data_IF_249670409345
#
_entry.id   IF_249670409345
#
_cell.length_a   1.000
_cell.length_b   1.000
_cell.length_c   1.000
_cell.angle_alpha   90.00
_cell.angle_beta   90.00
_cell.angle_gamma   90.00
#
_symmetry.space_group_name_H-M   'P 1'
#
loop_
_entity.id
_entity.type
_entity.pdbx_description
1 polymer ?
#
# COMPACT_ATOMS: atom_id res chain seq x y z
N UNK A 1 -21.89 31.51 9.53
CA UNK A 1 -22.35 30.99 8.75
C UNK A 1 -21.81 29.22 8.42
N UNK A 2 -20.53 29.01 8.22
CA UNK A 2 -19.83 28.03 7.86
C UNK A 2 -20.09 26.91 8.42
N UNK A 3 -19.70 27.05 9.61
CA UNK A 3 -20.16 26.17 10.94
C UNK A 3 -21.67 25.20 10.68
N UNK A 4 -22.51 25.84 10.41
CA UNK A 4 -24.07 25.61 10.07
C UNK A 4 -23.73 24.71 8.94
N UNK A 5 -23.22 24.55 8.34
CA UNK A 5 -22.69 23.98 6.96
C UNK A 5 -22.34 23.20 7.05
N UNK A 6 -21.23 22.82 7.90
CA UNK A 6 -20.18 21.97 8.28
C UNK A 6 -21.37 20.92 9.22
N UNK A 7 -21.99 21.21 10.32
CA UNK A 7 -22.76 20.73 10.63
C UNK A 7 -23.85 19.79 10.27
N UNK A 8 -24.40 20.25 8.85
CA UNK A 8 -25.34 19.60 8.08
C UNK A 8 -24.67 18.33 7.21
N UNK A 9 -23.59 18.83 6.59
CA UNK A 9 -23.00 17.72 6.01
C UNK A 9 -22.27 16.87 6.83
N UNK A 10 -21.86 17.09 7.94
CA UNK A 10 -21.77 16.19 9.01
C UNK A 10 -22.87 14.93 9.46
N UNK A 11 -24.23 16.24 9.88
CA UNK A 11 -25.13 15.33 9.67
C UNK A 11 -25.99 13.94 8.81
N UNK A 12 -25.35 14.39 7.79
CA UNK A 12 -25.86 13.58 6.03
C UNK A 12 -24.89 12.60 6.04
N UNK A 13 -23.37 12.82 6.52
CA UNK A 13 -22.78 11.56 6.56
C UNK A 13 -23.13 10.62 7.63
N UNK A 14 -23.62 10.95 8.86
CA UNK A 14 -23.84 10.46 10.19
C UNK A 14 -24.60 9.49 9.60
N UNK A 15 -25.74 10.43 8.93
CA UNK A 15 -26.91 9.17 8.44
C UNK A 15 -26.89 8.21 7.70
N UNK A 16 -26.15 8.19 6.39
CA UNK A 16 -25.50 7.86 5.56
C UNK A 16 -24.65 6.55 6.10
N UNK A 17 -23.64 6.74 7.13
CA UNK A 17 -23.21 6.02 7.91
C UNK A 17 -23.95 5.08 8.38
N UNK A 18 -24.86 5.69 9.03
CA UNK A 18 -25.56 4.63 10.08
C UNK A 18 -26.77 3.52 8.90
N UNK A 19 -27.01 4.19 7.93
CA UNK A 19 -27.64 2.97 6.52
C UNK A 19 -26.66 2.05 6.31
N UNK A 20 -25.52 2.24 5.85
CA UNK A 20 -24.33 1.07 5.87
C UNK A 20 -23.97 0.44 6.45
N UNK A 21 -23.60 0.86 7.90
CA UNK A 21 -23.68 -0.59 9.13
C UNK A 21 -25.22 -1.18 9.55
N UNK A 22 -26.41 -0.26 9.07
CA UNK A 22 -27.72 -1.20 9.31
C UNK A 22 -27.45 -1.95 8.00
N UNK A 23 -27.49 -1.98 6.94
CA UNK A 23 -27.16 -2.64 5.95
C UNK A 23 -25.89 -4.31 5.79
N UNK A 24 -24.97 -3.78 6.66
CA UNK A 24 -24.10 -4.70 6.92
C UNK A 24 -24.97 -5.66 7.64
N UNK A 25 -25.29 -5.27 8.95
CA UNK A 25 -25.94 -6.31 9.85
C UNK A 25 -27.05 -7.28 9.52
N UNK A 26 -27.73 -6.66 8.28
CA UNK A 26 -29.28 -6.65 7.78
C UNK A 26 -28.62 -7.95 6.89
N UNK A 27 -27.37 -7.80 6.17
CA UNK A 27 -27.10 -9.25 5.04
C UNK A 27 -26.32 -10.05 5.59
N UNK A 28 -25.54 -10.02 7.23
CA UNK A 28 -25.40 -11.03 7.50
C UNK A 28 -26.34 -12.27 8.59
N UNK A 29 -27.43 -11.68 8.76
CA UNK A 29 -28.18 -12.00 9.13
C UNK A 29 -29.07 -13.13 8.21
N UNK A 30 -29.22 -12.99 6.86
CA UNK A 30 -30.04 -13.32 5.92
C UNK A 30 -28.95 -14.53 4.85
N UNK A 31 -28.89 -15.33 4.96
CA UNK A 31 -29.08 -16.15 3.86
C UNK A 31 -30.16 -16.66 2.43
N UNK A 32 -29.42 -15.65 1.39
CA UNK A 32 -30.51 -15.12 0.74
C UNK A 32 -31.15 -14.32 0.22
N UNK A 33 -31.28 -13.22 -0.49
CA UNK A 33 -32.29 -12.49 -1.52
C UNK A 33 -32.84 -11.55 -0.94
N UNK A 34 -32.40 -10.55 -1.03
CA UNK A 34 -32.61 -8.96 -2.17
C UNK A 34 -32.10 -8.24 -1.78
N UNK A 35 -30.80 -7.83 -2.39
CA UNK A 35 -29.35 -7.12 -2.54
C UNK A 35 -29.78 -5.44 -3.03
N UNK A 36 -30.61 -5.34 -3.11
CA UNK A 36 -31.09 -3.73 -2.76
C UNK A 36 -31.87 -3.20 -1.78
N UNK A 37 -31.62 -2.67 -0.39
CA UNK A 37 -32.39 -2.05 0.39
C UNK A 37 -31.23 -1.29 1.34
N UNK A 38 -31.16 -0.24 1.44
CA UNK A 38 -31.04 1.25 1.71
C UNK A 38 -31.93 1.18 2.50
N UNK A 39 -31.63 1.03 3.93
CA UNK A 39 -32.90 1.86 5.06
C UNK A 39 -33.73 3.23 4.60
N UNK A 40 -33.01 4.03 4.37
CA UNK A 40 -32.95 5.10 3.95
C UNK A 40 -33.90 5.26 2.38
N UNK A 41 -35.08 5.66 2.13
CA UNK A 41 -35.91 5.75 0.91
C UNK A 41 -34.96 6.67 -0.14
N UNK A 42 -34.73 5.71 -1.16
CA UNK A 42 -34.17 6.12 -2.71
C UNK A 42 -34.28 7.93 -2.91
N UNK A 43 -35.49 8.30 -2.61
CA UNK A 43 -35.98 10.03 -2.81
C UNK A 43 -35.13 10.87 -1.97
N UNK A 44 -35.20 10.45 -0.19
CA UNK A 44 -34.52 10.94 0.58
C UNK A 44 -32.71 10.95 0.32
N UNK A 45 -32.30 9.67 -0.27
CA UNK A 45 -30.65 9.38 -0.82
C UNK A 45 -30.33 10.53 -1.65
N UNK A 46 -31.52 10.64 -2.57
CA UNK A 46 -31.39 11.87 -3.91
C UNK A 46 -31.52 12.91 -3.00
N UNK A 47 -31.95 13.41 -2.29
CA UNK A 47 -31.96 14.95 -1.73
C UNK A 47 -30.74 14.97 -0.76
N UNK A 48 -30.30 13.93 0.03
CA UNK A 48 -28.89 13.90 0.56
C UNK A 48 -27.84 14.06 0.03
N UNK A 49 -28.05 13.91 -1.48
CA UNK A 49 -26.83 13.42 -2.51
C UNK A 49 -26.86 14.85 -3.29
N UNK A 50 -27.75 15.76 -3.11
CA UNK A 50 -28.14 16.59 -3.93
C UNK A 50 -27.68 17.97 -2.82
N UNK A 51 -28.02 17.66 -1.78
CA UNK A 51 -26.70 18.81 -0.90
C UNK A 51 -25.47 18.29 -0.39
N UNK A 52 -25.09 17.55 -0.84
CA UNK A 52 -23.23 17.11 -0.80
C UNK A 52 -23.05 17.73 -2.19
N UNK A 53 -23.64 17.33 -3.29
CA UNK A 53 -23.09 17.85 -4.79
C UNK A 53 -23.34 19.20 -5.27
N UNK A 54 -24.46 19.86 -3.93
CA UNK A 54 -24.17 21.51 -4.00
C UNK A 54 -23.05 22.28 -3.22
N UNK A 55 -22.39 21.02 -2.54
CA UNK A 55 -21.71 21.56 -1.32
C UNK A 55 -19.94 20.75 -1.40
N UNK A 56 -20.00 19.88 -2.31
CA UNK A 56 -18.13 19.59 -2.64
C UNK A 56 -17.36 20.52 -2.97
N UNK A 57 -17.68 22.00 -3.81
CA UNK A 57 -17.42 22.94 -4.58
C UNK A 57 -17.35 24.14 -3.34
N UNK A 58 -18.06 24.21 -2.18
CA UNK A 58 -18.03 25.28 -1.17
C UNK A 58 -16.73 25.93 -0.92
N UNK A 59 -16.63 26.98 -0.66
CA UNK A 59 -15.47 28.15 -0.50
C UNK A 59 -14.77 27.98 0.88
N UNK A 60 -15.52 27.01 1.62
CA UNK A 60 -14.38 26.30 3.50
C UNK A 60 -14.09 25.27 3.05
N UNK A 61 -13.25 24.95 3.40
CA UNK A 61 -12.13 23.53 3.28
C UNK A 61 -12.92 22.12 3.96
N UNK A 62 -13.34 22.81 4.94
CA UNK A 62 -13.65 22.57 6.47
C UNK A 62 -15.09 21.74 5.81
N UNK A 63 -15.96 22.79 5.16
CA UNK A 63 -17.52 21.76 4.39
C UNK A 63 -16.91 21.28 3.48
N UNK A 64 -16.08 21.24 2.48
CA UNK A 64 -15.89 20.13 1.31
C UNK A 64 -15.16 19.06 2.35
N UNK A 65 -14.36 19.06 3.12
CA UNK A 65 -13.64 17.90 4.06
C UNK A 65 -15.46 17.08 4.56
N UNK A 66 -16.13 17.60 4.89
CA UNK A 66 -17.24 16.92 5.48
C UNK A 66 -17.78 16.60 4.63
N UNK A 67 -18.28 17.27 3.38
CA UNK A 67 -18.61 16.86 2.08
C UNK A 67 -18.27 15.26 1.73
N UNK A 68 -17.26 15.23 1.53
CA UNK A 68 -16.11 13.77 0.74
C UNK A 68 -16.03 12.90 1.62
N UNK A 69 -16.32 13.25 2.76
CA UNK A 69 -16.64 11.71 4.04
C UNK A 69 -17.71 11.42 3.99
N UNK A 70 -18.98 12.06 3.39
CA UNK A 70 -20.10 11.49 3.13
C UNK A 70 -20.27 10.83 1.69
N UNK A 71 -19.49 11.38 0.99
CA UNK A 71 -19.64 10.76 -0.39
C UNK A 71 -18.80 9.49 -0.77
N UNK A 72 -17.94 9.57 0.41
CA UNK A 72 -17.18 8.09 0.32
C UNK A 72 -17.85 6.79 0.71
N UNK A 73 -18.63 7.03 1.77
CA UNK A 73 -19.74 6.27 1.88
C UNK A 73 -20.74 5.64 0.40
N UNK A 74 -20.91 6.78 -0.17
CA UNK A 74 -21.88 6.09 -1.17
C UNK A 74 -21.25 5.90 -2.70
N UNK A 75 -19.74 6.05 -2.81
CA UNK A 75 -18.72 5.94 -3.62
C UNK A 75 -19.30 4.84 -4.65
N UNK A 76 -19.62 3.47 -4.28
CA UNK A 76 -19.52 2.32 -4.83
C UNK A 76 -21.36 2.19 -5.43
N UNK A 77 -22.30 3.09 -5.23
CA UNK A 77 -23.54 2.86 -5.87
C UNK A 77 -23.25 2.84 -7.35
N UNK A 78 -24.26 2.43 -7.64
CA UNK A 78 -24.19 2.18 -8.97
C UNK A 78 -25.42 3.75 -9.62
N UNK A 79 -24.79 4.06 -10.88
CA UNK A 79 -24.89 5.18 -11.41
C UNK A 79 -26.28 5.54 -11.77
N UNK A 80 -27.52 4.31 -11.98
CA UNK A 80 -28.53 3.74 -12.04
C UNK A 80 -29.86 4.36 -10.62
N UNK A 81 -28.40 4.01 -9.14
CA UNK A 81 -29.30 5.18 -8.14
C UNK A 81 -29.35 6.31 -8.53
N UNK A 82 -28.54 7.35 -8.79
CA UNK A 82 -28.62 8.54 -8.84
C UNK A 82 -28.70 9.48 -10.50
N UNK A 83 -29.38 8.34 -11.35
CA UNK A 83 -29.53 9.13 -12.59
C UNK A 83 -30.84 9.36 -13.14
N UNK A 84 -31.95 9.04 -12.06
CA UNK A 84 -33.25 9.30 -12.16
C UNK A 84 -33.61 10.73 -12.38
N UNK A 85 -32.61 11.95 -11.52
CA UNK A 85 -33.41 13.25 -12.19
C UNK A 85 -31.93 13.79 -12.79
N UNK A 86 -32.10 14.24 -13.63
CA UNK A 86 -31.42 15.29 -14.67
C UNK A 86 -30.67 14.63 -15.29
N UNK A 87 -30.76 14.32 -16.67
CA UNK A 87 -30.01 13.68 -18.07
C UNK A 87 -28.78 14.62 -18.54
N UNK A 88 -27.81 15.46 -17.68
CA UNK A 88 -26.67 15.72 -18.26
C UNK A 88 -25.70 16.29 -16.77
N UNK A 89 -24.76 15.99 -16.92
CA UNK A 89 -23.62 16.27 -15.97
C UNK A 89 -23.69 15.97 -14.57
N UNK A 90 -24.28 15.54 -13.98
CA UNK A 90 -23.70 14.74 -12.53
C UNK A 90 -22.68 13.70 -12.43
N UNK A 91 -21.57 14.25 -11.95
CA UNK A 91 -20.19 13.86 -11.14
C UNK A 91 -20.41 12.45 -10.50
N UNK A 92 -20.00 11.60 -11.05
CA UNK A 92 -20.58 10.21 -9.79
C UNK A 92 -19.97 10.63 -8.19
N UNK A 93 -20.05 9.75 -7.38
CA UNK A 93 -19.35 10.19 -5.99
C UNK A 93 -17.83 10.03 -6.09
N UNK A 94 -17.64 8.80 -7.09
CA UNK A 94 -15.88 8.20 -7.24
C UNK A 94 -15.58 9.36 -7.80
N UNK A 95 -16.34 9.94 -9.00
CA UNK A 95 -15.54 11.44 -10.10
C UNK A 95 -15.44 12.82 -8.81
N UNK A 96 -16.27 12.26 -8.06
CA UNK A 96 -16.07 13.92 -7.20
C UNK A 96 -14.74 13.69 -6.55
N UNK A 97 -14.58 12.30 -5.80
CA UNK A 97 -13.52 12.10 -4.75
C UNK A 97 -12.15 12.18 -5.34
N UNK A 98 -11.79 11.65 -6.83
CA UNK A 98 -11.09 11.97 -7.26
C UNK A 98 -10.84 13.45 -8.03
N UNK A 99 -11.44 14.23 -8.38
CA UNK A 99 -11.27 15.82 -8.24
C UNK A 99 -10.76 16.30 -7.24
N UNK A 100 -10.77 15.96 -5.78
CA UNK A 100 -10.22 16.32 -4.47
C UNK A 100 -9.15 16.05 -4.76
N UNK A 101 -8.32 14.95 -5.37
CA UNK A 101 -6.71 14.97 -5.03
C UNK A 101 -6.35 15.92 -5.45
N UNK A 102 -6.92 16.91 -6.13
CA UNK A 102 -6.21 18.19 -6.50
C UNK A 102 -6.98 19.01 -6.17
N UNK A 103 -7.60 19.38 -4.97
CA UNK A 103 -7.97 20.54 -4.01
C UNK A 103 -6.96 20.85 -3.61
N UNK A 104 -7.22 22.56 -3.26
CA UNK A 104 -6.66 23.46 -2.61
C UNK A 104 -6.04 23.21 -1.24
N UNK A 105 -6.81 22.57 -0.82
CA UNK A 105 -6.68 22.18 0.65
C UNK A 105 -6.20 21.22 0.83
N UNK A 106 -5.00 20.75 1.77
CA UNK A 106 -4.04 19.66 2.13
C UNK A 106 -5.17 18.47 2.87
N UNK A 107 -6.03 19.22 3.38
CA UNK A 107 -7.33 18.54 4.46
C UNK A 107 -8.11 17.85 3.61
N UNK A 108 -8.54 18.21 2.37
CA UNK A 108 -9.37 18.13 1.79
C UNK A 108 -9.05 16.85 0.46
N UNK A 109 -7.48 16.83 0.13
CA UNK A 109 -6.85 16.14 -0.58
C UNK A 109 -6.64 14.79 0.51
N UNK A 110 -6.38 14.85 1.71
CA UNK A 110 -5.99 14.07 2.52
C UNK A 110 -7.40 13.10 2.99
N UNK A 111 -8.33 13.84 2.78
CA UNK A 111 -9.63 13.17 3.16
C UNK A 111 -9.76 11.69 1.91
N UNK A 112 -9.70 12.69 0.78
CA UNK A 112 -9.77 12.21 -0.66
C UNK A 112 -9.30 10.86 -0.60
N UNK A 113 -7.39 11.29 -0.62
CA UNK A 113 -6.68 10.04 -0.15
C UNK A 113 -7.39 8.82 0.34
N UNK A 114 -7.88 9.49 1.63
CA UNK A 114 -8.01 8.19 2.82
C UNK A 114 -9.16 7.47 2.79
N UNK A 115 -10.14 7.80 1.79
CA UNK A 115 -11.57 7.55 1.61
C UNK A 115 -12.05 6.74 0.30
N UNK A 116 -11.35 7.06 -0.35
CA UNK A 116 -11.07 6.57 -1.96
C UNK A 116 -11.18 5.45 -2.08
N UNK A 117 -12.22 3.96 -2.36
CA UNK A 117 -11.89 2.77 -3.63
C UNK A 117 -11.07 2.68 -4.09
N UNK A 118 -9.89 1.91 -3.82
CA UNK A 118 -8.89 1.94 -4.78
C UNK A 118 -8.40 0.59 -5.32
N UNK A 119 -9.69 0.05 -6.27
CA UNK A 119 -9.62 -1.07 -7.11
C UNK A 119 -9.39 -0.71 -8.80
N UNK A 120 -9.67 0.04 -8.90
CA UNK A 120 -9.24 0.35 -10.48
C UNK A 120 -7.79 1.12 -10.79
N UNK A 121 -7.10 1.09 -12.15
CA UNK A 121 -6.06 1.30 -12.29
C UNK A 121 -5.90 2.92 -12.24
N UNK A 122 -7.35 3.55 -12.40
CA UNK A 122 -7.40 4.77 -12.33
C UNK A 122 -6.57 5.54 -11.10
N UNK A 123 -7.36 4.87 -10.13
CA UNK A 123 -7.33 5.05 -8.61
C UNK A 123 -5.88 4.99 -7.87
N UNK A 124 -5.67 3.70 -8.27
CA UNK A 124 -3.74 3.35 -8.12
C UNK A 124 -3.12 4.29 -8.69
N UNK A 125 -3.23 5.08 -10.07
CA UNK A 125 -2.36 5.99 -10.94
C UNK A 125 -2.72 7.31 -9.77
N UNK A 126 -3.33 7.81 -9.54
CA UNK A 126 -3.82 9.01 -8.63
C UNK A 126 -2.97 8.73 -7.41
N UNK A 127 -3.43 7.70 -6.72
CA UNK A 127 -3.16 7.20 -5.26
C UNK A 127 -0.97 7.12 -5.02
N UNK A 128 -0.51 6.82 -6.49
CA UNK A 128 0.96 7.36 -6.49
C UNK A 128 1.43 8.71 -7.47
N UNK A 129 0.19 9.36 -7.92
CA UNK A 129 0.75 10.66 -7.91
C UNK A 129 1.15 11.58 -6.74
N UNK A 130 -0.12 11.56 -5.58
CA UNK A 130 -0.32 11.52 -4.38
C UNK A 130 1.11 11.42 -3.37
N UNK A 131 1.15 9.97 -3.76
CA UNK A 131 2.56 9.21 -3.08
C UNK A 131 4.22 10.00 -3.28
N UNK A 132 3.94 10.36 -4.89
CA UNK A 132 5.64 10.80 -5.05
C UNK A 132 5.79 12.55 -5.48
N UNK A 133 4.34 13.11 -5.26
CA UNK A 133 4.27 14.62 -6.00
C UNK A 133 3.66 15.07 -4.99
N UNK A 134 2.96 15.31 -3.85
CA UNK A 134 2.55 15.88 -3.08
C UNK A 134 3.34 16.29 -2.18
N UNK A 135 2.97 18.20 -2.07
CA UNK A 135 4.13 18.58 -0.93
C UNK A 135 3.47 18.50 0.30
N UNK A 136 2.74 18.55 0.39
CA UNK A 136 2.50 18.21 2.45
C UNK A 136 2.62 16.90 2.85
N UNK A 137 3.29 16.60 3.68
CA UNK A 137 3.80 14.74 4.31
C UNK A 137 2.89 14.48 4.74
N UNK A 138 2.00 14.97 5.06
CA UNK A 138 0.53 13.96 5.79
C UNK A 138 0.07 13.63 4.94
N UNK A 139 -0.31 14.15 3.93
CA UNK A 139 -1.23 13.84 2.25
C UNK A 139 0.04 12.29 1.95
N UNK A 140 1.47 12.70 1.80
CA UNK A 140 2.48 11.67 1.47
C UNK A 140 1.93 10.57 1.82
N UNK A 141 2.27 10.91 3.11
CA UNK A 141 2.03 9.64 4.20
C UNK A 141 0.73 8.82 4.24
N UNK A 142 -0.12 9.07 3.86
CA UNK A 142 -1.43 8.62 3.92
C UNK A 142 -1.25 7.93 2.38
N UNK A 143 -1.38 8.15 1.48
CA UNK A 143 -1.15 7.84 0.16
C UNK A 143 -0.44 6.59 0.22
N UNK A 144 0.66 6.46 0.69
CA UNK A 144 1.63 5.85 0.98
C UNK A 144 1.10 4.40 1.61
N UNK A 145 0.57 4.96 2.26
CA UNK A 145 -0.18 3.93 3.37
C UNK A 145 -1.61 2.88 3.00
N UNK A 146 -2.17 3.82 2.46
CA UNK A 146 -3.28 3.28 1.68
C UNK A 146 -3.09 2.37 0.13
N UNK A 147 -0.94 2.52 -0.38
CA UNK A 147 -0.75 1.58 -1.25
C UNK A 147 -0.19 0.69 -0.76
N UNK A 148 0.37 0.30 0.25
CA UNK A 148 0.88 -0.42 1.07
C UNK A 148 0.08 -1.63 1.31
N UNK A 149 -1.41 -1.02 2.11
CA UNK A 149 -2.59 -1.90 2.23
C UNK A 149 -3.56 -2.51 1.67
N UNK A 150 -3.95 -1.39 0.29
CA UNK A 150 -5.02 -1.80 -0.31
C UNK A 150 -4.69 -2.09 -1.74
N UNK A 151 -3.87 -2.31 -2.36
CA UNK A 151 -3.01 -2.32 -3.22
C UNK A 151 -2.24 -3.44 -3.34
N UNK A 152 -2.46 -4.55 -4.30
CA UNK A 152 -1.64 -5.85 -4.79
C UNK A 152 -0.27 -5.24 -5.25
N UNK A 153 0.98 -5.63 -4.67
CA UNK A 153 1.85 -5.42 -5.56
C UNK A 153 2.32 -5.14 -7.02
N UNK A 154 1.44 -6.43 -7.66
CA UNK A 154 1.73 -6.54 -9.08
C UNK A 154 0.44 -5.84 -9.90
N UNK A 155 -0.23 -4.99 -9.20
CA UNK A 155 -1.38 -3.96 -9.91
C UNK A 155 -0.15 -2.81 -10.18
N UNK A 156 1.03 -2.55 -9.04
CA UNK A 156 1.68 -1.34 -9.21
C UNK A 156 2.34 -2.01 -11.01
N UNK A 157 3.39 -0.50 -11.38
CA UNK A 157 4.05 -1.05 -12.95
C UNK A 157 5.70 -1.69 -12.01
N UNK A 158 6.49 -1.80 -12.42
CA UNK A 158 7.89 -1.95 -11.95
C UNK A 158 8.66 -0.45 -11.73
N UNK A 159 8.07 0.53 -12.73
CA UNK A 159 8.39 2.04 -12.72
C UNK A 159 7.86 2.21 -11.36
N UNK A 160 6.52 2.28 -10.96
CA UNK A 160 6.15 2.91 -10.11
C UNK A 160 6.83 2.11 -8.84
N UNK A 161 6.86 0.73 -8.60
CA UNK A 161 7.36 0.34 -7.24
C UNK A 161 8.63 1.17 -7.32
N UNK A 162 9.86 1.31 -8.04
CA UNK A 162 11.34 1.95 -8.20
C UNK A 162 11.01 3.14 -7.80
N UNK A 163 9.75 4.00 -8.20
CA UNK A 163 9.97 5.04 -7.81
C UNK A 163 9.52 5.40 -6.51
N UNK A 164 8.54 5.18 -6.42
CA UNK A 164 7.89 4.77 -4.41
C UNK A 164 9.18 4.64 -3.19
N UNK A 165 9.96 3.22 -3.59
CA UNK A 165 10.97 2.85 -2.94
C UNK A 165 12.52 4.17 -2.43
N UNK A 166 12.39 5.10 -4.05
CA UNK A 166 13.81 5.92 -4.33
C UNK A 166 13.08 6.77 -3.31
N UNK A 167 11.76 7.26 -3.86
CA UNK A 167 10.82 8.64 -3.24
C UNK A 167 11.45 8.48 -1.62
N UNK A 168 10.59 6.89 -1.24
CA UNK A 168 11.12 6.82 0.57
C UNK A 168 12.35 7.03 0.79
N UNK A 169 13.11 6.16 0.56
CA UNK A 169 14.53 5.71 0.82
C UNK A 169 15.17 7.36 0.84
N UNK A 170 15.16 8.27 0.32
CA UNK A 170 15.57 9.45 -0.40
C UNK A 170 15.52 10.88 0.46
N UNK A 171 14.09 10.12 0.70
CA UNK A 171 13.50 11.04 1.95
C UNK A 171 14.13 11.93 3.08
N UNK A 172 14.00 13.14 3.11
CA UNK A 172 14.42 13.85 4.66
C UNK A 172 13.49 13.36 5.62
N UNK A 173 12.59 13.25 5.44
CA UNK A 173 11.16 12.95 6.59
C UNK A 173 11.81 11.55 7.61
N UNK A 174 11.95 11.81 8.37
CA UNK A 174 12.28 10.30 9.12
C UNK A 174 10.87 9.60 8.93
N UNK A 175 9.46 10.25 8.99
CA UNK A 175 8.36 9.15 8.72
C UNK A 175 8.36 8.93 7.62
N UNK A 176 8.27 9.27 6.28
CA UNK A 176 8.36 8.63 5.33
C UNK A 176 9.74 7.55 5.35
N UNK A 177 11.02 7.86 5.21
CA UNK A 177 12.17 7.26 5.33
C UNK A 177 12.08 5.72 6.16
N UNK A 178 11.55 6.27 7.24
CA UNK A 178 11.57 4.81 8.65
C UNK A 178 10.23 4.01 8.63
N UNK A 179 8.91 5.08 8.71
CA UNK A 179 7.46 4.27 9.14
C UNK A 179 6.76 4.00 8.06
N UNK A 180 6.68 4.60 6.68
CA UNK A 180 6.08 4.43 5.66
C UNK A 180 6.77 3.19 4.55
N UNK A 181 8.20 3.63 4.83
CA UNK A 181 9.17 2.13 4.20
C UNK A 181 8.72 0.55 4.68
N UNK A 182 9.00 0.93 5.93
CA UNK A 182 8.91 -0.03 7.04
C UNK A 182 7.77 -1.23 6.77
N UNK A 183 6.06 -0.24 6.47
CA UNK A 183 4.99 -0.34 6.38
C UNK A 183 4.78 -0.96 5.25
N UNK A 184 5.44 -0.34 4.00
CA UNK A 184 5.24 -0.70 2.72
C UNK A 184 5.92 -2.14 2.42
N UNK A 185 7.34 -2.23 2.94
CA UNK A 185 8.04 -3.17 2.44
C UNK A 185 7.28 -4.47 3.71
N UNK A 186 6.76 -4.59 4.71
CA UNK A 186 6.34 -5.40 5.36
C UNK A 186 5.15 -6.11 4.45
N UNK A 187 3.92 -5.17 3.97
CA UNK A 187 2.82 -5.76 3.30
C UNK A 187 3.32 -6.69 1.67
N UNK A 188 4.70 -5.84 1.72
CA UNK A 188 5.45 -6.63 0.30
C UNK A 188 5.67 -7.70 0.36
N UNK A 189 6.50 -7.44 1.53
CA UNK A 189 7.07 -9.30 1.74
C UNK A 189 6.08 -10.02 2.21
N UNK A 190 5.34 -10.09 2.40
CA UNK A 190 3.62 -10.94 2.70
C UNK A 190 3.18 -11.19 1.50
N UNK A 191 3.10 -10.16 1.33
CA UNK A 191 3.18 -11.20 -0.55
C UNK A 191 3.78 -11.99 -1.27
N UNK A 192 5.38 -11.16 -1.49
CA UNK A 192 5.70 -12.05 -2.37
C UNK A 192 6.70 -13.12 -1.76
N UNK A 193 6.35 -13.66 -0.47
CA UNK A 193 6.36 -14.94 0.25
C UNK A 193 5.25 -15.49 0.13
N UNK A 194 3.94 -15.52 -0.84
CA UNK A 194 3.09 -16.53 -1.37
C UNK A 194 1.76 -16.42 -0.19
N UNK A 195 1.70 -15.49 0.63
CA UNK A 195 0.62 -15.86 1.18
C UNK A 195 -0.64 -15.07 1.07
N UNK A 196 -1.53 -16.06 0.79
CA UNK A 196 -3.00 -15.12 0.77
C UNK A 196 -3.14 -14.58 2.03
N UNK A 197 -3.99 -13.35 2.16
CA UNK A 197 -4.11 -13.22 3.57
C UNK A 197 -5.37 -13.58 4.15
N UNK A 198 -5.93 -14.90 3.88
CA UNK A 198 -6.88 -15.55 4.34
C UNK A 198 -6.42 -16.65 5.20
N UNK A 199 -4.70 -16.98 4.73
CA UNK A 199 -4.41 -17.86 6.02
C UNK A 199 -3.95 -17.48 7.08
N UNK A 200 -5.31 -18.40 7.74
CA UNK A 200 -5.84 -18.56 9.60
C UNK A 200 -4.15 -17.65 10.40
N UNK A 201 -4.71 -17.35 11.42
CA UNK A 201 -3.85 -16.17 12.58
C UNK A 201 -3.00 -17.29 13.44
N UNK A 202 -3.26 -18.65 12.82
CA UNK A 202 -2.80 -19.97 13.39
C UNK A 202 -1.66 -20.89 12.50
N UNK A 203 -1.29 -20.26 11.63
CA UNK A 203 -0.21 -21.00 10.54
C UNK A 203 0.84 -20.42 11.03
N UNK A 204 2.16 -21.39 12.05
CA UNK A 204 3.19 -21.27 12.52
C UNK A 204 4.11 -20.73 11.16
N UNK A 205 4.82 -19.81 11.03
CA UNK A 205 5.19 -19.43 10.11
C UNK A 205 6.12 -20.19 9.64
N UNK A 206 6.47 -20.42 8.38
CA UNK A 206 7.32 -21.24 7.72
C UNK A 206 8.32 -20.73 7.97
N UNK A 207 9.63 -20.71 8.94
CA UNK A 207 10.31 -19.73 8.79
C UNK A 207 11.26 -19.70 6.62
N UNK A 208 11.33 -21.18 6.34
CA UNK A 208 12.24 -20.78 5.32
C UNK A 208 11.12 -20.14 4.26
N UNK A 209 10.21 -19.70 4.01
CA UNK A 209 9.27 -19.26 3.07
C UNK A 209 9.27 -18.02 3.31
N UNK A 210 9.20 -17.30 4.28
CA UNK A 210 9.65 -16.24 4.85
C UNK A 210 11.11 -15.66 4.79
N UNK A 211 11.50 -16.25 5.05
CA UNK A 211 13.42 -16.22 4.63
C UNK A 211 13.79 -15.96 3.20
N UNK A 212 12.49 -16.47 2.32
CA UNK A 212 12.71 -15.89 0.86
C UNK A 212 12.16 -15.34 0.25
N UNK A 213 11.64 -14.38 1.32
CA UNK A 213 10.65 -13.57 1.07
C UNK A 213 11.85 -12.37 0.41
N UNK A 214 12.63 -11.73 0.82
CA UNK A 214 13.65 -10.78 0.02
C UNK A 214 13.83 -10.91 -1.21
N UNK A 215 14.14 -12.22 -1.48
CA UNK A 215 15.23 -12.81 -2.84
C UNK A 215 13.75 -12.99 -3.45
N UNK A 216 12.77 -13.13 -3.75
CA UNK A 216 11.48 -13.52 -4.51
C UNK A 216 10.95 -11.80 -4.38
N UNK A 217 11.12 -10.76 -3.75
CA UNK A 217 10.78 -9.23 -4.19
C UNK A 217 11.29 -8.91 -4.74
N UNK A 218 12.42 -9.50 -5.30
CA UNK A 218 13.71 -9.01 -6.30
C UNK A 218 12.81 -8.88 -7.51
N UNK A 219 11.68 -10.27 -8.07
CA UNK A 219 10.94 -10.73 -9.20
C UNK A 219 10.13 -9.30 -9.44
N UNK A 220 9.88 -8.42 -8.87
CA UNK A 220 9.49 -7.43 -8.70
C UNK A 220 9.58 -5.75 -9.11
N UNK A 221 11.15 -6.20 -8.90
CA UNK A 221 12.30 -5.07 -8.95
C UNK A 221 12.57 -5.02 -10.22
N UNK A 222 13.60 -3.87 -10.50
CA UNK A 222 14.40 -3.48 -11.58
C UNK A 222 16.38 -3.45 -11.35
N UNK A 223 16.59 -4.48 -10.52
CA UNK A 223 18.17 -4.30 -9.87
C UNK A 223 19.28 -3.64 -10.66
N UNK A 224 18.58 -4.22 -12.33
CA UNK A 224 20.09 -4.02 -13.18
C UNK A 224 20.03 -2.67 -13.72
N UNK A 225 18.77 -1.40 -13.96
CA UNK A 225 18.65 -0.39 -14.02
C UNK A 225 18.63 0.78 -12.73
N UNK A 226 18.38 -0.27 -11.47
CA UNK A 226 18.00 0.67 -10.64
C UNK A 226 18.84 -0.23 -9.17
N UNK A 227 20.31 -0.59 -9.00
CA UNK A 227 20.90 -1.50 -8.71
C UNK A 227 21.45 -0.49 -7.15
N UNK A 228 21.44 0.30 -6.62
CA UNK A 228 21.34 0.93 -5.71
C UNK A 228 20.18 1.39 -4.81
N UNK A 229 19.30 1.39 -5.31
CA UNK A 229 17.71 1.60 -4.83
C UNK A 229 17.11 -0.04 -4.30
N UNK A 230 17.49 -1.00 -5.10
CA UNK A 230 17.10 -2.54 -5.12
C UNK A 230 18.15 -3.04 -4.37
N UNK A 231 19.24 -2.57 -3.91
CA UNK A 231 20.33 -3.22 -3.33
C UNK A 231 20.16 -2.87 -1.65
N UNK A 232 20.14 -1.47 -1.88
CA UNK A 232 19.58 -0.94 -0.05
C UNK A 232 18.35 -1.15 0.31
N UNK A 233 17.02 -1.60 -0.39
CA UNK A 233 15.73 -2.25 -0.24
C UNK A 233 16.73 -3.56 0.24
N UNK A 234 17.47 -4.34 -0.51
CA UNK A 234 17.42 -5.84 0.04
C UNK A 234 17.90 -5.79 1.70
N UNK A 235 19.13 -5.08 1.52
CA UNK A 235 19.37 -5.06 3.12
C UNK A 235 18.56 -4.81 4.30
N UNK A 236 17.49 -3.30 4.13
CA UNK A 236 16.77 -3.24 4.96
C UNK A 236 15.36 -4.46 5.19
N UNK A 237 15.31 -5.55 3.83
CA UNK A 237 14.35 -6.25 4.00
C UNK A 237 15.01 -7.93 5.06
N UNK A 238 16.57 -7.88 4.20
CA UNK A 238 17.12 -8.99 5.19
C UNK A 238 17.27 -8.42 6.56
N UNK A 239 17.57 -7.24 7.26
CA UNK A 239 17.70 -7.05 8.99
C UNK A 239 16.06 -6.96 8.99
N UNK A 240 14.94 -7.07 8.51
CA UNK A 240 13.45 -7.00 8.82
C UNK A 240 13.44 -8.61 8.91
N UNK A 241 13.44 -9.17 7.86
CA UNK A 241 13.39 -10.64 8.35
C UNK A 241 14.27 -11.56 9.48
N UNK A 242 15.66 -11.32 9.33
CA UNK A 242 16.02 -11.69 10.77
C UNK A 242 15.42 -11.02 12.36
N UNK A 243 15.02 -9.86 12.41
CA UNK A 243 14.29 -9.35 13.15
C UNK A 243 13.51 -10.09 13.85
N UNK A 244 12.73 -10.30 12.79
CA UNK A 244 10.85 -11.14 12.95
C UNK A 244 11.13 -12.30 13.05
N UNK A 245 11.90 -13.03 12.75
CA UNK A 245 12.44 -14.41 13.37
C UNK A 245 13.50 -14.83 14.01
N UNK A 246 14.04 -13.62 14.87
CA UNK A 246 14.61 -13.80 15.89
C UNK A 246 16.45 -14.37 15.58
N UNK A 247 16.59 -14.69 14.21
CA UNK A 247 17.39 -15.55 13.72
C UNK A 247 19.00 -14.79 14.23
N UNK A 248 20.01 -15.86 14.49
CA UNK A 248 21.11 -16.06 14.90
C UNK A 248 22.00 -15.89 14.01
N UNK A 249 23.13 -15.21 14.10
CA UNK A 249 23.79 -15.58 13.00
C UNK A 249 24.35 -16.67 12.28
N UNK A 250 24.25 -18.06 12.97
CA UNK A 250 24.48 -19.29 12.12
C UNK A 250 23.34 -19.31 11.35
N UNK A 251 22.24 -19.37 11.94
CA UNK A 251 20.84 -19.23 11.18
C UNK A 251 20.72 -18.50 9.87
N UNK A 252 21.60 -17.27 9.77
CA UNK A 252 21.64 -16.99 8.45
C UNK A 252 22.46 -17.68 7.61
N UNK A 253 23.05 -18.30 8.19
CA UNK A 253 24.32 -18.75 7.62
C UNK A 253 24.00 -20.08 6.66
N UNK A 254 22.93 -20.40 7.38
CA UNK A 254 22.34 -21.89 6.48
C UNK A 254 20.84 -21.03 5.65
N UNK A 255 20.19 -20.32 5.84
CA UNK A 255 19.08 -19.61 4.56
C UNK A 255 20.32 -19.61 3.47
N UNK A 256 21.18 -19.06 3.31
CA UNK A 256 22.17 -18.47 2.22
C UNK A 256 22.36 -19.35 1.80
N UNK A 257 22.75 -21.05 2.08
CA UNK A 257 22.29 -22.25 1.32
C UNK A 257 21.60 -22.60 0.99
N UNK A 258 20.25 -22.43 1.29
CA UNK A 258 18.81 -22.72 0.50
C UNK A 258 18.40 -21.71 -0.71
N UNK A 259 18.93 -21.24 -0.91
CA UNK A 259 18.81 -20.43 -2.49
C UNK A 259 18.95 -21.13 -3.11
N UNK A 260 18.02 -21.58 -4.47
CA UNK A 260 18.40 -22.22 -5.70
C UNK A 260 18.86 -21.65 -7.02
N UNK A 261 19.15 -22.22 -8.14
CA UNK A 261 19.90 -21.77 -9.03
C UNK A 261 18.76 -20.80 -9.95
N UNK A 262 17.86 -20.81 -10.17
CA UNK A 262 17.25 -19.86 -10.93
C UNK A 262 16.97 -18.47 -9.90
N UNK A 263 17.36 -18.78 -8.54
CA UNK A 263 17.35 -17.66 -7.54
C UNK A 263 18.82 -17.36 -7.67
N UNK A 264 20.15 -17.84 -8.23
CA UNK A 264 21.40 -17.57 -8.62
C UNK A 264 21.31 -16.34 -9.55
N UNK A 265 20.93 -16.13 -10.89
CA UNK A 265 20.61 -15.35 -11.45
C UNK A 265 20.97 -13.49 -10.99
N UNK A 266 19.78 -13.69 -10.08
CA UNK A 266 19.26 -12.48 -8.80
C UNK A 266 20.47 -12.71 -7.95
N UNK A 267 20.72 -13.80 -7.60
CA UNK A 267 21.62 -14.19 -6.47
C UNK A 267 23.35 -13.77 -6.47
N UNK A 268 23.78 -13.44 -7.87
CA UNK A 268 24.70 -12.71 -7.69
C UNK A 268 24.76 -11.21 -7.17
N UNK A 269 23.26 -10.41 -7.46
CA UNK A 269 23.00 -9.24 -6.84
C UNK A 269 22.19 -9.81 -5.62
N UNK A 270 21.87 -10.57 -4.98
CA UNK A 270 21.47 -10.86 -3.84
C UNK A 270 23.23 -11.19 -2.84
N UNK A 271 23.65 -11.82 -3.13
CA UNK A 271 24.84 -12.28 -3.07
C UNK A 271 25.37 -11.46 -2.49
N UNK A 272 25.98 -10.16 -3.35
CA UNK A 272 26.34 -8.53 -3.09
C UNK A 272 25.54 -8.46 -1.95
N UNK A 273 24.30 -8.24 -2.27
CA UNK A 273 23.38 -7.18 -0.92
C UNK A 273 23.43 -8.31 0.31
N UNK A 274 23.75 -9.27 0.34
CA UNK A 274 24.23 -10.33 1.60
C UNK A 274 25.46 -10.24 2.07
N UNK A 275 26.55 -9.83 1.51
CA UNK A 275 27.81 -9.84 1.98
C UNK A 275 27.85 -8.56 2.82
N UNK A 276 27.32 -7.42 1.81
CA UNK A 276 27.18 -6.24 2.31
C UNK A 276 26.45 -5.86 3.35
N UNK A 277 25.45 -6.66 3.43
CA UNK A 277 24.65 -6.79 5.28
C UNK A 277 25.12 -7.41 6.07
N UNK A 278 25.88 -8.75 5.67
CA UNK A 278 26.93 -9.89 7.15
C UNK A 278 27.99 -8.58 7.25
N UNK A 279 28.56 -8.07 6.26
CA UNK A 279 29.75 -7.27 6.88
C UNK A 279 29.30 -5.73 7.78
N UNK A 280 28.29 -5.32 7.64
CA UNK A 280 27.76 -4.02 8.28
C UNK A 280 26.81 -4.74 9.50
N UNK A 281 26.52 -6.26 9.77
CA UNK A 281 26.48 -6.62 11.30
C UNK A 281 27.57 -7.33 11.84
N UNK A 282 28.56 -7.83 11.76
CA UNK A 282 29.71 -8.30 11.97
C UNK A 282 29.91 -7.36 13.00
N UNK A 283 30.94 -7.72 13.85
CA UNK A 283 31.45 -6.81 15.19
C UNK A 283 33.09 -7.51 15.19
N UNK A 284 33.43 -8.28 14.77
CA UNK A 284 34.53 -8.78 14.59
C UNK A 284 34.97 -8.79 13.29
N UNK A 285 36.32 -8.65 12.98
CA UNK A 285 37.17 -9.08 11.61
C UNK A 285 36.72 -10.39 11.44
N UNK A 286 36.86 -11.18 12.22
CA UNK A 286 37.13 -13.14 12.30
C UNK A 286 35.29 -13.17 12.57
N UNK A 287 34.33 -12.67 12.30
CA UNK A 287 33.04 -12.65 12.09
C UNK A 287 32.41 -12.31 10.84
N UNK A 288 33.36 -11.39 10.41
CA UNK A 288 33.23 -10.92 8.73
C UNK A 288 34.00 -12.14 8.17
N UNK A 289 34.98 -12.51 8.24
CA UNK A 289 35.70 -13.89 7.80
C UNK A 289 35.15 -14.63 7.58
N UNK A 290 34.27 -14.99 8.39
CA UNK A 290 33.42 -16.55 8.39
C UNK A 290 32.23 -16.19 7.61
N UNK A 291 31.56 -14.87 7.56
CA UNK A 291 30.53 -14.66 6.68
C UNK A 291 31.07 -14.94 5.05
N UNK A 292 32.14 -14.34 4.88
CA UNK A 292 32.67 -14.12 3.81
C UNK A 292 33.10 -15.09 3.50
N UNK A 293 33.62 -16.53 4.16
CA UNK A 293 34.09 -17.85 3.32
C UNK A 293 32.84 -18.93 3.27
N UNK A 294 31.64 -18.09 4.41
CA UNK A 294 30.75 -18.97 3.78
C UNK A 294 29.72 -18.69 2.82
N UNK A 295 29.57 -17.46 2.63
CA UNK A 295 28.81 -16.80 1.49
C UNK A 295 29.29 -16.99 -0.02
N UNK A 296 30.59 -16.75 -0.07
CA UNK A 296 31.03 -17.09 -1.17
C UNK A 296 32.07 -18.25 -1.67
N UNK A 297 31.42 -18.82 -2.95
CA UNK A 297 31.82 -20.17 -3.52
C UNK A 297 32.88 -19.91 -4.01
N UNK A 298 33.74 -21.19 -3.64
CA UNK A 298 35.41 -21.24 -3.95
C UNK A 298 35.61 -20.85 -5.57
N UNK A 299 36.62 -20.36 -5.84
CA UNK A 299 36.86 -19.63 -7.16
C UNK A 299 36.81 -20.59 -8.27
N UNK A 300 36.91 -22.06 -8.17
CA UNK A 300 36.85 -23.13 -9.12
C UNK A 300 35.20 -22.79 -9.31
N UNK A 301 34.24 -23.29 -8.10
CA UNK A 301 32.43 -23.57 -7.83
C UNK A 301 32.33 -22.25 -8.48
N UNK A 302 32.79 -21.01 -8.20
CA UNK A 302 32.33 -19.41 -8.90
C UNK A 302 32.35 -19.88 -10.63
N UNK A 303 33.49 -19.89 -10.94
CA UNK A 303 34.15 -20.33 -12.13
C UNK A 303 32.97 -21.17 -13.08
N UNK A 304 33.05 -21.73 -12.76
CA UNK A 304 32.22 -23.19 -13.24
C UNK A 304 30.36 -22.93 -13.11
N UNK A 305 30.02 -21.98 -12.38
CA UNK A 305 28.78 -21.10 -12.50
C UNK A 305 28.46 -20.20 -13.05
N UNK A 306 29.48 -19.13 -13.78
CA UNK A 306 29.95 -18.20 -14.82
C UNK A 306 30.05 -18.63 -16.44
N UNK A 307 30.08 -20.03 -16.38
CA UNK A 307 30.50 -20.78 -17.75
C UNK A 307 29.65 -21.59 -18.02
N UNK A 308 28.73 -21.70 -17.61
CA UNK A 308 27.41 -22.57 -17.44
C UNK A 308 26.05 -21.61 -17.53
#
# INVERSE_FOLDING_TARGET
MVAARVHICYLIRSLLNADAIINERIFERRDSLSANGSVIPNEHMNVLYEILLDRHVDVSASVRSEVLKGISIIQDESHDFFSRQRANDQSTPLEILRRHFRDESSDCQLVAVKTISVVAKEEIELMVEMALGNAETKVLRAALSRLAKDVDLKALSITQRMELLKSMMLSGEPVIQSDALNEMLSEWLDEASGRDSVSEEDSVWDTAEYCFAPARLLRFLEPLNEEKTAHDLMVIAFRRCRKNLLMQNAEVHEFVKTLTVLEQANAVFIWRCMLDFCKSESTSEADWIECRYRLLPTLHTFCDFVTK
#
